data_IF_933345217959
#
_entry.id   IF_933345217959
#
_cell.length_a   1.000
_cell.length_b   1.000
_cell.length_c   1.000
_cell.angle_alpha   90.00
_cell.angle_beta   90.00
_cell.angle_gamma   90.00
#
_symmetry.space_group_name_H-M   'P 1'
#
loop_
_entity.id
_entity.type
_entity.pdbx_description
1 polymer ?
#
# COMPACT_ATOMS: atom_id res chain seq x y z
N UNK A 1 -6.73 11.25 -4.23
CA UNK A 1 -6.17 10.06 -4.84
C UNK A 1 -5.69 9.51 -4.28
N UNK A 2 -5.49 8.11 -4.56
CA UNK A 2 -4.59 7.14 -3.78
C UNK A 2 -4.18 6.16 -4.66
N UNK A 3 -3.28 5.54 -4.56
CA UNK A 3 -2.76 4.29 -5.14
C UNK A 3 -2.03 3.23 -4.41
N UNK A 4 -2.79 2.01 -4.43
CA UNK A 4 -2.66 0.80 -3.69
C UNK A 4 -1.32 -0.21 -4.69
N UNK A 5 -0.62 -0.60 -3.66
CA UNK A 5 0.61 -1.41 -4.23
C UNK A 5 0.69 -2.63 -3.68
N UNK A 6 0.23 -3.96 -4.27
CA UNK A 6 0.22 -5.07 -3.55
C UNK A 6 1.80 -5.64 -3.89
N UNK A 7 2.33 -6.42 -3.25
CA UNK A 7 3.55 -7.15 -3.45
C UNK A 7 3.07 -8.81 -3.11
N UNK A 8 4.09 -9.46 -3.37
CA UNK A 8 4.75 -10.66 -3.32
C UNK A 8 5.06 -10.92 -2.22
N UNK A 9 5.70 -11.99 -1.41
CA UNK A 9 6.61 -12.48 -0.66
C UNK A 9 8.28 -12.04 -0.80
N UNK A 10 8.41 -11.85 -1.86
CA UNK A 10 10.00 -11.20 -1.89
C UNK A 10 9.71 -9.69 -2.24
N UNK A 11 8.65 -8.96 -2.14
CA UNK A 11 8.64 -7.38 -2.49
C UNK A 11 8.60 -7.09 -3.68
N UNK A 12 8.15 -7.99 -4.80
CA UNK A 12 8.08 -7.44 -6.17
C UNK A 12 6.71 -7.49 -6.56
N UNK A 13 6.09 -5.85 -6.96
CA UNK A 13 4.90 -5.62 -7.19
C UNK A 13 4.62 -6.56 -8.29
N UNK A 14 3.14 -7.02 -7.60
CA UNK A 14 2.16 -7.73 -8.66
C UNK A 14 1.02 -6.73 -8.98
N UNK A 15 0.43 -5.49 -8.58
CA UNK A 15 0.20 -4.67 -9.08
C UNK A 15 -0.64 -3.53 -8.61
N UNK A 16 -1.31 -2.35 -8.98
CA UNK A 16 -1.11 -1.33 -8.84
C UNK A 16 -2.69 -1.45 -8.76
N UNK A 17 -3.67 -0.42 -7.94
CA UNK A 17 -4.80 -0.02 -8.16
C UNK A 17 -4.98 1.60 -7.43
N UNK A 18 -5.53 2.52 -8.89
CA UNK A 18 -5.41 3.71 -8.89
C UNK A 18 -7.01 3.86 -8.19
N UNK A 19 -7.49 4.20 -7.03
CA UNK A 19 -8.61 4.49 -6.28
C UNK A 19 -9.04 5.98 -6.55
N UNK A 20 -10.01 6.49 -6.41
CA UNK A 20 -10.23 7.64 -6.38
C UNK A 20 -11.75 7.98 -6.02
N UNK A 21 -12.68 9.16 -5.70
CA UNK A 21 -13.91 9.36 -5.22
C UNK A 21 -14.73 8.62 -6.60
N UNK A 22 -15.79 8.52 -5.98
CA UNK A 22 -17.02 8.50 -6.75
C UNK A 22 -17.93 9.19 -8.05
N UNK A 23 -17.47 8.39 -9.20
CA UNK A 23 -17.71 9.43 -10.18
C UNK A 23 -16.44 9.59 -11.33
N UNK A 24 -15.27 9.56 -10.46
CA UNK A 24 -13.82 9.17 -11.20
C UNK A 24 -13.55 8.46 -11.90
N UNK A 25 -12.85 8.56 -12.66
CA UNK A 25 -12.09 7.25 -13.83
C UNK A 25 -11.36 6.45 -12.96
N UNK A 26 -11.01 6.67 -11.56
CA UNK A 26 -10.73 5.29 -10.96
C UNK A 26 -11.38 4.80 -9.91
N UNK A 27 -10.88 3.53 -9.54
CA UNK A 27 -11.53 2.52 -8.16
C UNK A 27 -12.37 3.40 -6.91
N UNK A 28 -13.21 3.57 -6.84
CA UNK A 28 -13.92 3.59 -5.70
C UNK A 28 -13.73 2.85 -4.37
N UNK A 29 -13.65 1.32 -4.69
CA UNK A 29 -13.83 0.55 -3.89
C UNK A 29 -12.64 -0.34 -4.38
N UNK A 30 -11.87 -1.25 -3.27
CA UNK A 30 -10.85 -1.91 -3.31
C UNK A 30 -11.11 -3.26 -2.25
N UNK A 31 -11.72 -4.52 -2.48
CA UNK A 31 -11.15 -5.41 -1.58
C UNK A 31 -10.19 -6.67 -1.58
N UNK A 32 -9.55 -6.30 -0.79
CA UNK A 32 -8.09 -7.63 -0.87
C UNK A 32 -8.67 -8.80 -0.29
N UNK A 33 -8.45 -9.54 -1.37
CA UNK A 33 -9.32 -11.25 -1.09
C UNK A 33 -8.16 -12.51 -0.28
N UNK A 34 -7.21 -11.76 -0.16
CA UNK A 34 -5.95 -12.51 0.09
C UNK A 34 -5.25 -11.13 1.02
N UNK A 35 -4.90 -12.10 1.87
CA UNK A 35 -3.43 -11.07 2.87
C UNK A 35 -2.20 -10.94 1.80
N UNK A 36 -1.93 -10.30 1.68
CA UNK A 36 -0.31 -9.68 0.63
C UNK A 36 -0.19 -8.36 1.35
N UNK A 37 0.67 -8.69 1.25
CA UNK A 37 1.81 -7.36 1.62
C UNK A 37 1.49 -6.08 1.00
N UNK A 38 0.86 -4.53 1.45
CA UNK A 38 0.73 -4.26 0.20
C UNK A 38 0.96 -1.77 1.42
N UNK A 39 1.03 -1.18 -0.02
CA UNK A 39 1.54 -0.16 0.74
C UNK A 39 0.31 0.86 -0.05
N UNK A 40 0.41 1.92 0.30
CA UNK A 40 0.11 3.37 -0.51
C UNK A 40 0.56 4.29 -0.16
N UNK A 41 0.52 5.08 -1.93
CA UNK A 41 0.92 5.92 -2.53
C UNK A 41 -0.16 7.09 -2.78
N UNK A 42 -0.34 7.98 -1.43
CA UNK A 42 -1.40 8.66 -0.89
C UNK A 42 -1.14 10.04 -1.49
N UNK A 43 -1.71 10.58 -2.11
CA UNK A 43 -2.12 12.26 -2.90
C UNK A 43 -2.30 12.72 -1.55
N UNK A 44 -2.00 14.44 -1.43
CA UNK A 44 -2.53 14.80 -0.22
C UNK A 44 -3.37 15.51 -0.68
N UNK A 45 -4.07 15.69 0.41
CA UNK A 45 -5.51 16.02 1.08
C UNK A 45 -6.80 14.65 0.24
N UNK A 46 -6.06 13.45 0.33
CA UNK A 46 -7.00 12.33 0.40
C UNK A 46 -7.34 11.87 1.63
N UNK A 47 -9.00 11.36 1.50
CA UNK A 47 -9.49 10.99 2.49
C UNK A 47 -10.15 9.26 2.44
N UNK A 48 -9.82 8.15 3.00
CA UNK A 48 -10.42 6.59 2.57
C UNK A 48 -10.64 6.37 3.94
N UNK A 49 -11.24 5.12 3.53
CA UNK A 49 -11.87 4.52 4.63
C UNK A 49 -11.13 2.78 4.53
N UNK A 50 -10.69 2.46 5.76
CA UNK A 50 -9.98 1.12 5.56
C UNK A 50 -10.94 0.45 6.90
N UNK A 51 -11.34 -0.96 6.17
CA UNK A 51 -12.23 -1.85 7.10
C UNK A 51 -11.39 -3.15 6.79
N UNK A 52 -11.31 -3.24 7.82
CA UNK A 52 -10.35 -4.76 8.55
C UNK A 52 -11.14 -5.88 9.19
N UNK A 53 -10.93 -6.54 9.14
CA UNK A 53 -11.48 -7.57 9.87
C UNK A 53 -10.61 -7.88 11.20
N UNK A 54 -11.85 -7.46 12.34
CA UNK A 54 -11.78 -7.56 13.69
C UNK A 54 -11.67 -8.81 14.38
N UNK A 55 -11.16 -8.63 15.90
CA UNK A 55 -10.54 -7.54 16.35
C UNK A 55 -8.51 -7.16 15.84
N UNK A 56 -8.37 -5.73 16.16
CA UNK A 56 -7.21 -5.41 15.24
C UNK A 56 -6.34 -5.98 16.63
N UNK A 57 -5.47 -6.67 16.08
CA UNK A 57 -4.29 -7.31 17.41
C UNK A 57 -3.17 -7.05 16.65
N UNK A 58 -1.89 -6.27 17.76
CA UNK A 58 -0.84 -5.88 17.09
C UNK A 58 0.18 -7.22 16.32
N UNK A 59 0.10 -8.61 17.79
CA UNK A 59 0.88 -9.53 17.67
C UNK A 59 0.66 -10.42 15.98
N UNK A 60 -0.64 -9.87 15.40
CA UNK A 60 -0.82 -10.76 14.28
C UNK A 60 -0.45 -10.03 12.77
N UNK A 61 -0.07 -8.84 13.47
CA UNK A 61 0.75 -8.11 11.76
C UNK A 61 1.98 -8.60 11.85
N UNK A 62 2.18 -8.96 10.41
CA UNK A 62 3.36 -9.67 9.88
C UNK A 62 3.99 -8.45 8.66
N UNK A 63 4.99 -8.19 9.45
CA UNK A 63 6.02 -7.67 8.57
C UNK A 63 6.61 -8.02 7.82
N UNK A 64 7.20 -7.76 6.36
CA UNK A 64 8.21 -8.32 5.72
C UNK A 64 9.63 -8.28 5.84
N UNK A 65 10.62 -8.84 6.23
CA UNK A 65 11.77 -8.50 6.01
C UNK A 65 12.81 -7.26 4.96
N UNK A 66 12.41 -7.65 4.05
CA UNK A 66 12.47 -6.49 2.70
C UNK A 66 11.66 -5.37 3.05
N UNK A 67 10.71 -4.89 4.02
CA UNK A 67 10.64 -3.75 4.26
C UNK A 67 11.36 -2.87 5.44
N UNK A 68 11.40 -1.71 5.38
CA UNK A 68 11.96 -0.94 6.23
C UNK A 68 11.19 -1.15 7.71
N UNK A 69 11.69 -1.04 8.92
CA UNK A 69 11.03 -0.77 9.95
C UNK A 69 10.94 0.52 9.87
N UNK A 70 9.16 0.39 11.16
CA UNK A 70 9.03 1.53 11.38
C UNK A 70 9.59 2.81 11.54
N UNK A 71 10.49 2.47 12.94
CA UNK A 71 11.16 3.44 13.14
C UNK A 71 12.70 4.42 12.86
N UNK A 72 12.45 3.57 11.74
CA UNK A 72 13.91 4.05 10.41
C UNK A 72 13.28 4.88 9.61
N UNK A 73 13.27 6.04 9.76
CA UNK A 73 12.57 7.02 8.76
C UNK A 73 13.53 7.33 8.02
N UNK A 74 14.66 7.26 7.67
CA UNK A 74 15.34 7.56 6.27
C UNK A 74 15.62 5.91 5.68
N UNK A 75 15.26 4.64 6.01
CA UNK A 75 15.48 3.53 5.22
C UNK A 75 13.49 3.93 4.53
N UNK A 76 12.57 4.44 5.27
CA UNK A 76 11.43 4.88 5.06
C UNK A 76 10.85 5.40 3.63
N UNK A 77 11.58 6.37 3.56
CA UNK A 77 12.12 7.53 2.45
C UNK A 77 12.58 6.87 1.05
N UNK A 78 13.65 6.17 1.34
CA UNK A 78 14.50 5.36 0.35
C UNK A 78 13.93 4.58 -0.03
N UNK A 79 12.95 3.72 0.60
CA UNK A 79 11.64 2.44 0.38
C UNK A 79 10.89 3.18 -0.45
N UNK A 80 10.33 4.38 -0.57
CA UNK A 80 9.26 4.93 -0.92
C UNK A 80 9.84 5.38 -1.93
N UNK A 81 10.66 6.03 -1.76
CA UNK A 81 11.36 6.74 -3.15
C UNK A 81 11.31 5.54 -4.67
N UNK A 82 12.22 4.36 -3.71
CA UNK A 82 12.26 3.18 -4.73
C UNK A 82 10.80 2.62 -5.50
N UNK A 83 9.88 2.52 -4.19
CA UNK A 83 8.46 2.21 -4.94
C UNK A 83 8.10 2.42 -5.34
N UNK A 84 7.83 3.94 -5.37
CA UNK A 84 7.07 5.26 -6.20
C UNK A 84 7.66 5.00 -7.85
N UNK A 85 9.38 5.14 -7.87
CA UNK A 85 10.39 4.81 -9.60
C UNK A 85 9.57 3.70 -9.78
N UNK A 86 9.16 2.11 -9.34
CA UNK A 86 8.70 1.13 -9.60
C UNK A 86 7.75 1.31 -10.26
N UNK A 87 7.09 1.37 -9.41
CA UNK A 87 5.35 1.83 -9.87
C UNK A 87 5.61 2.68 -10.95
N UNK A 88 6.13 3.60 -11.83
CA UNK A 88 6.36 4.59 -12.17
C UNK A 88 6.82 4.03 -13.94
N UNK A 89 7.11 3.08 -13.65
CA UNK A 89 7.93 2.37 -15.03
C UNK A 89 7.08 0.74 -15.42
N UNK A 90 6.07 0.59 -14.79
CA UNK A 90 4.91 -0.49 -14.81
C UNK A 90 3.86 0.22 -16.15
#
# INVERSE_FOLDING_TARGET
>A
KLKVIIFNNKGKILKTINMGPIGSSNVFYYKMQKSYFHSFIIERDSYFFEITKGPFRVNETIFPKWAPLETDKNEIKKFQKTVIEKVNKL
#
